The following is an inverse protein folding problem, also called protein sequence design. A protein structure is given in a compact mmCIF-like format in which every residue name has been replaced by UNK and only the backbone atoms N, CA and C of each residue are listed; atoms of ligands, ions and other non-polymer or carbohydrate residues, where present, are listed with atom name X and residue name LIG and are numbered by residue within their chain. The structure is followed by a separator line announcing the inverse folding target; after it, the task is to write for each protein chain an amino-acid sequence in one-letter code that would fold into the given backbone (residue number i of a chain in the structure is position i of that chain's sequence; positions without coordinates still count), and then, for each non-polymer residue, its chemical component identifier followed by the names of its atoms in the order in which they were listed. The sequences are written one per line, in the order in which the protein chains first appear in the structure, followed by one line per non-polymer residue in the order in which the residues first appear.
data_IF_324517879944
#
_entry.id   IF_324517879944
#
_cell.length_a   1.000
_cell.length_b   1.000
_cell.length_c   1.000
_cell.angle_alpha   90.00
_cell.angle_beta   90.00
_cell.angle_gamma   90.00
#
_symmetry.space_group_name_H-M   'P 1'
#
loop_
_entity.id
_entity.type
_entity.pdbx_description
1 polymer ?
#
# COMPACT_ATOMS: atom_id res chain seq x y z
N UNK A 1 13.15 4.87 12.38
CA UNK A 1 13.11 5.31 10.75
C UNK A 1 12.74 3.84 9.96
N UNK A 2 13.56 2.62 10.39
CA UNK A 2 13.23 1.21 9.92
C UNK A 2 12.23 0.78 10.63
N UNK A 3 11.91 0.69 11.74
CA UNK A 3 10.91 -0.10 12.27
C UNK A 3 9.62 0.56 12.15
N UNK A 4 9.30 1.53 11.90
CA UNK A 4 8.34 2.81 11.19
C UNK A 4 7.73 2.30 9.83
N UNK A 5 9.22 1.93 8.98
CA UNK A 5 8.68 1.71 7.49
C UNK A 5 8.24 0.16 7.68
N UNK A 6 8.84 -0.55 8.32
CA UNK A 6 7.66 -2.09 8.81
C UNK A 6 6.65 -1.64 9.44
N UNK A 7 6.38 -1.01 10.45
CA UNK A 7 5.08 -0.97 11.04
C UNK A 7 3.76 -0.17 9.74
N UNK A 8 4.76 0.80 8.93
CA UNK A 8 3.74 1.16 7.72
C UNK A 8 3.04 0.25 6.65
N UNK A 9 4.03 -0.66 6.66
CA UNK A 9 4.15 -1.77 6.01
C UNK A 9 2.93 -2.92 6.55
N UNK A 10 3.26 -2.96 7.67
CA UNK A 10 2.34 -4.06 7.95
C UNK A 10 0.83 -3.58 8.50
N UNK A 11 1.16 -2.33 9.16
CA UNK A 11 -0.35 -1.66 9.25
C UNK A 11 -1.43 -1.20 8.66
N UNK A 12 -0.70 -0.87 6.84
CA UNK A 12 -1.06 -0.66 5.68
C UNK A 12 -1.75 -2.02 5.32
N UNK A 13 -1.88 -3.50 6.10
CA UNK A 13 -2.25 -4.50 5.38
C UNK A 13 -3.69 -4.72 5.94
N UNK A 14 -4.01 -4.28 6.87
CA UNK A 14 -5.31 -4.29 7.88
C UNK A 14 -6.07 -3.76 7.39
N UNK A 15 -6.09 -3.13 6.04
CA UNK A 15 -7.42 -2.64 5.82
C UNK A 15 -7.70 -2.42 3.91
N UNK A 16 -8.83 -2.69 2.85
CA UNK A 16 -8.65 -2.79 1.80
C UNK A 16 -7.38 -1.36 1.09
N UNK A 17 -8.01 -0.26 2.06
CA UNK A 17 -7.09 1.65 1.62
C UNK A 17 -6.35 1.74 1.98
N UNK A 18 -5.40 0.06 2.82
CA UNK A 18 -4.09 0.84 3.48
C UNK A 18 -2.81 1.05 2.53
N UNK A 19 -3.20 -0.17 1.41
CA UNK A 19 -2.18 0.26 0.07
C UNK A 19 -2.63 -0.12 -0.84
N UNK A 20 -1.79 0.17 -2.53
CA UNK A 20 -2.33 -0.15 -3.42
C UNK A 20 -2.87 -1.78 -4.17
N UNK A 21 -1.95 -2.80 -3.55
CA UNK A 21 -2.05 -4.20 -3.81
C UNK A 21 -3.45 -4.36 -2.96
N UNK A 22 -3.68 -4.04 -2.02
CA UNK A 22 -5.07 -4.43 -1.09
C UNK A 22 -6.17 -3.58 -1.76
N UNK A 23 -6.27 -2.42 -2.41
CA UNK A 23 -7.21 -1.92 -2.91
C UNK A 23 -7.74 -2.10 -4.45
N UNK A 24 -6.62 -2.85 -5.24
CA UNK A 24 -6.59 -3.74 -6.26
C UNK A 24 -6.97 -4.92 -6.17
N UNK A 25 -6.41 -5.74 -5.30
CA UNK A 25 -6.98 -7.06 -4.55
C UNK A 25 -8.43 -7.23 -4.77
N UNK A 26 -8.93 -6.00 -3.54
CA UNK A 26 -9.99 -6.14 -3.10
C UNK A 26 -11.15 -5.71 -3.81
N UNK A 27 -10.59 -4.82 -4.96
CA UNK A 27 -11.67 -4.74 -6.48
C UNK A 27 -11.62 -5.59 -7.32
N UNK A 28 -10.97 -6.74 -7.35
CA UNK A 28 -11.08 -7.59 -8.48
C UNK A 28 -11.15 -9.25 -7.75
N UNK A 29 -11.28 -9.33 -6.87
CA UNK A 29 -11.03 -10.67 -6.26
C UNK A 29 -12.64 -11.21 -5.83
N UNK A 30 -13.80 -10.04 -5.56
CA UNK A 30 -14.78 -9.99 -5.41
C UNK A 30 -15.34 -10.44 -3.67
N UNK A 31 -14.13 -10.59 -2.61
CA UNK A 31 -14.44 -10.62 -1.75
C UNK A 31 -15.17 -9.68 -0.60
N UNK A 32 -15.81 -10.00 0.34
CA UNK A 32 -16.16 -9.61 1.12
C UNK A 32 -15.85 -8.59 2.11
N UNK A 33 -15.70 -7.62 2.22
CA UNK A 33 -14.65 -6.89 3.98
C UNK A 33 -14.46 -8.01 4.96
N UNK A 34 -15.19 -8.98 5.22
CA UNK A 34 -15.12 -9.95 6.32
C UNK A 34 -14.11 -10.99 6.05
N UNK A 35 -14.26 -11.48 4.65
CA UNK A 35 -13.57 -12.27 3.85
C UNK A 35 -12.27 -11.69 4.06
N UNK A 36 -11.77 -10.29 3.32
CA UNK A 36 -10.78 -9.95 3.43
C UNK A 36 -10.27 -9.72 5.06
N UNK A 37 -10.77 -9.20 5.49
CA UNK A 37 -9.88 -8.97 7.55
C UNK A 37 -9.82 -10.57 8.05
N UNK A 38 -10.71 -11.21 7.46
CA UNK A 38 -10.02 -12.65 7.97
C UNK A 38 -9.14 -12.80 7.49
N UNK A 39 -8.58 -12.77 6.01
CA UNK A 39 -7.28 -13.19 5.36
C UNK A 39 -6.56 -12.37 5.84
N UNK A 40 -5.98 -11.07 6.65
CA UNK A 40 -4.90 -10.41 6.92
C UNK A 40 -4.78 -9.87 8.00
N UNK A 41 -6.45 -9.56 8.94
CA UNK A 41 -6.03 -9.44 10.22
C UNK A 41 -5.26 -10.31 11.37
N UNK A 42 -5.75 -11.56 10.83
CA UNK A 42 -4.08 -12.99 12.39
C UNK A 42 -3.18 -12.12 11.87
N UNK A 43 -2.70 -11.79 10.64
CA UNK A 43 -0.86 -11.63 10.69
C UNK A 43 -0.98 -10.33 10.41
N UNK A 44 -1.57 -9.20 10.58
CA UNK A 44 -1.55 -8.11 11.04
C UNK A 44 -1.54 -7.85 12.72
N UNK A 45 -2.51 -8.50 13.71
CA UNK A 45 -2.03 -8.69 15.01
C UNK A 45 -0.99 -9.11 15.25
N UNK A 46 -0.63 -10.16 15.10
CA UNK A 46 0.81 -11.20 15.27
C UNK A 46 1.78 -10.42 15.21
N UNK A 47 2.27 -9.33 13.82
CA UNK A 47 3.28 -8.49 13.22
C UNK A 47 3.10 -7.19 13.96
N UNK A 48 1.86 -6.47 14.74
CA UNK A 48 1.63 -5.28 15.82
C UNK A 48 2.26 -6.12 16.70
N UNK A 49 1.71 -6.91 17.61
CA UNK A 49 2.19 -7.72 18.77
C UNK A 49 4.11 -7.73 19.12
N UNK A 50 4.50 -8.41 17.57
CA UNK A 50 5.88 -8.60 17.62
C UNK A 50 6.43 -6.88 17.32
N UNK A 51 5.79 -5.70 16.74
CA UNK A 51 6.73 -4.38 16.74
C UNK A 51 6.47 -3.79 18.39
N UNK A 52 5.70 -4.27 18.67
CA UNK A 52 5.14 -3.83 20.43
C UNK A 52 6.57 -4.22 20.95
N UNK A 53 6.44 -5.91 20.89
CA UNK A 53 7.54 -6.30 21.88
C UNK A 53 9.12 -5.67 21.48
N UNK A 54 9.26 -5.60 20.27
CA UNK A 54 10.64 -4.89 20.23
C UNK A 54 10.77 -3.24 20.48
N UNK A 55 9.46 -2.41 20.18
CA UNK A 55 9.43 -1.13 20.92
C UNK A 55 9.73 -1.53 21.93
N UNK A 56 9.20 -1.93 22.98
CA UNK A 56 9.44 -1.98 24.49
C UNK A 56 10.86 -2.88 25.02
N UNK A 57 11.34 -3.03 24.06
CA UNK A 57 12.98 -3.75 24.00
C UNK A 57 14.38 -2.69 23.44
N UNK A 58 13.26 -1.11 23.10
CA UNK A 58 14.63 -0.35 22.81
C UNK A 58 14.73 0.45 23.69
N UNK A 59 15.72 1.40 23.85
CA UNK A 59 16.16 1.83 24.80
C UNK A 59 15.51 3.22 24.57
N UNK A 60 15.57 4.07 25.63
CA UNK A 60 14.51 5.09 25.38
C UNK A 60 16.40 6.48 24.96
N UNK A 61 15.39 6.91 23.74
CA UNK A 61 16.29 8.23 22.87
C UNK A 61 15.55 9.24 23.36
N UNK A 62 16.48 10.20 24.22
CA UNK A 62 15.92 11.46 24.96
C UNK A 62 15.23 12.41 23.06
N UNK A 63 14.05 12.56 23.23
CA UNK A 63 13.24 13.11 22.08
C UNK A 63 14.17 14.81 22.24
N UNK A 64 14.30 15.03 20.88
CA UNK A 64 14.46 16.31 20.24
C UNK A 64 13.44 17.38 20.71
N UNK A 65 13.22 18.18 22.05
CA UNK A 65 12.46 19.22 22.17
C UNK A 65 12.18 19.91 20.63
N UNK A 66 11.22 19.33 19.29
CA UNK A 66 10.56 19.96 18.24
C UNK A 66 9.62 21.34 19.02
N UNK A 67 9.92 22.53 19.15
CA UNK A 67 8.87 23.92 19.71
C UNK A 67 8.10 23.24 18.90
N UNK A 68 6.82 22.96 18.68
CA UNK A 68 5.91 22.90 17.81
C UNK A 68 5.13 24.59 17.81
N UNK A 69 5.31 25.36 16.80
CA UNK A 69 4.89 26.58 17.57
C UNK A 69 3.03 26.46 17.46
N UNK A 70 2.66 26.51 18.37
CA UNK A 70 0.72 26.64 18.50
C UNK A 70 0.47 27.65 17.37
N UNK A 71 -0.07 27.15 16.55
CA UNK A 71 -1.08 28.02 15.97
C UNK A 71 -2.29 28.53 16.57
N UNK A 72 -2.80 29.57 16.31
CA UNK A 72 -3.74 30.43 16.52
C UNK A 72 -5.05 29.60 16.18
N UNK A 73 -6.06 29.69 17.05
CA UNK A 73 -7.38 28.92 16.91
C UNK A 73 -8.30 29.80 15.67
N UNK A 74 -7.33 30.54 15.66
CA UNK A 74 -8.32 31.21 13.99
C UNK A 74 -7.91 30.22 12.87
N UNK A 75 -6.69 30.26 12.70
CA UNK A 75 -6.21 29.95 11.80
C UNK A 75 -6.17 28.09 12.02
N UNK A 76 -6.56 27.62 13.07
CA UNK A 76 -7.20 25.78 13.48
C UNK A 76 -8.68 25.58 12.34
N UNK A 77 -9.81 27.21 12.63
CA UNK A 77 -11.07 27.20 12.35
C UNK A 77 -10.71 27.09 10.56
N UNK A 78 -10.12 27.95 10.18
CA UNK A 78 -9.83 28.03 8.55
C UNK A 78 -9.39 26.77 7.85
N UNK A 79 -8.51 26.20 8.38
CA UNK A 79 -7.57 25.12 8.18
C UNK A 79 -9.01 24.18 7.67
N UNK A 80 -9.67 23.46 9.35
CA UNK A 80 -10.52 23.06 9.66
C UNK A 80 -11.66 22.95 8.35
N UNK A 81 -12.19 24.12 7.88
CA UNK A 81 -13.00 24.11 7.14
C UNK A 81 -12.85 23.99 5.54
N UNK A 82 -11.18 24.61 5.25
CA UNK A 82 -10.74 24.12 4.04
C UNK A 82 -10.48 22.40 4.08
N UNK A 83 -10.32 21.95 4.95
CA UNK A 83 -10.64 19.95 5.26
C UNK A 83 -11.74 19.03 4.79
N UNK A 84 -12.99 20.51 4.58
CA UNK A 84 -14.07 19.92 4.71
C UNK A 84 -14.87 19.03 3.60
N UNK A 85 -13.97 19.95 2.33
CA UNK A 85 -14.20 19.09 1.32
C UNK A 85 -13.85 17.59 0.88
N UNK A 86 -12.37 18.31 1.33
CA UNK A 86 -11.74 16.74 1.10
C UNK A 86 -12.24 15.44 1.96
N UNK A 87 -12.76 15.69 3.13
CA UNK A 87 -13.38 14.57 4.12
C UNK A 87 -14.47 13.83 3.38
N UNK A 88 -15.34 14.90 2.59
CA UNK A 88 -16.76 14.60 2.08
C UNK A 88 -16.03 13.65 1.48
N UNK A 89 -15.08 13.90 0.10
CA UNK A 89 -14.78 13.32 -0.42
C UNK A 89 -14.13 11.79 -0.59
N UNK A 90 -13.30 11.73 0.46
CA UNK A 90 -12.60 10.88 1.39
C UNK A 90 -13.98 9.63 1.61
N UNK A 91 -15.11 10.17 2.37
CA UNK A 91 -16.34 9.44 2.39
C UNK A 91 -16.62 8.89 1.60
N UNK A 92 -16.88 9.71 0.58
CA UNK A 92 -17.61 8.98 -1.02
C UNK A 92 -16.95 7.90 -1.42
N UNK A 93 -15.24 8.28 -1.89
CA UNK A 93 -14.30 7.40 -1.93
C UNK A 93 -14.78 6.21 -0.88
N UNK A 94 -14.58 6.57 0.29
CA UNK A 94 -14.52 5.09 1.25
C UNK A 94 -16.34 4.47 0.98
N UNK A 95 -17.30 4.69 0.77
CA UNK A 95 -18.79 4.00 0.01
C UNK A 95 -18.17 3.44 -1.30
N UNK A 96 -17.23 4.17 -2.08
CA UNK A 96 -17.30 3.70 -3.12
C UNK A 96 -16.40 1.99 -2.87
N UNK A 97 -15.33 1.96 -1.72
CA UNK A 97 -14.01 0.67 -1.76
C UNK A 97 -15.45 -0.26 -0.78
N UNK A 98 -16.37 0.17 0.02
CA UNK A 98 -17.02 -1.09 0.91
C UNK A 98 -18.28 -0.84 -0.25
N UNK A 99 -18.67 -0.78 -1.84
CA UNK A 99 -19.59 -1.15 -2.65
C UNK A 99 -20.53 -0.81 -2.33
N UNK A 100 -20.97 0.54 -1.92
CA UNK A 100 -22.54 0.79 -1.39
C UNK A 100 -22.79 1.76 -2.69
N UNK A 101 -21.60 2.08 -2.85
CA UNK A 101 -21.79 3.21 -4.60
C UNK A 101 -20.76 2.87 -5.32
N UNK A 102 -21.99 2.99 -6.36
CA UNK A 102 -21.38 2.85 -7.58
C UNK A 102 -19.67 3.82 -8.20
N UNK A 103 -18.64 3.56 -8.54
CA UNK A 103 -17.42 4.14 -8.65
C UNK A 103 -17.43 5.02 -9.67
N UNK A 104 -18.32 5.45 -10.66
CA UNK A 104 -17.99 6.35 -11.79
C UNK A 104 -18.92 7.40 -11.39
N UNK A 105 -19.92 7.69 -10.86
CA UNK A 105 -20.88 8.90 -10.51
C UNK A 105 -19.91 9.64 -9.44
N UNK A 106 -18.97 8.78 -8.57
CA UNK A 106 -18.09 9.10 -7.81
C UNK A 106 -16.75 9.36 -8.23
N UNK A 107 -16.50 9.22 -9.00
CA UNK A 107 -15.63 10.05 -9.92
C UNK A 107 -15.45 10.96 -10.36
N UNK A 108 -16.51 11.27 -11.13
CA UNK A 108 -17.12 12.51 -12.10
C UNK A 108 -17.22 13.55 -10.87
N UNK A 109 -17.78 13.39 -9.56
CA UNK A 109 -17.79 13.99 -8.59
C UNK A 109 -16.37 15.04 -7.91
N UNK A 110 -15.76 13.82 -7.67
CA UNK A 110 -14.69 13.93 -7.31
C UNK A 110 -13.49 15.16 -8.23
N UNK A 111 -13.71 14.77 -9.15
CA UNK A 111 -13.17 15.42 -10.49
C UNK A 111 -13.38 16.71 -10.46
N UNK A 112 -15.01 17.25 -10.58
CA UNK A 112 -15.56 18.68 -10.15
C UNK A 112 -14.66 19.33 -9.29
N UNK A 113 -14.96 18.37 -8.09
CA UNK A 113 -14.88 18.85 -6.97
C UNK A 113 -13.51 19.55 -6.73
N UNK A 114 -12.52 18.57 -6.97
CA UNK A 114 -11.25 19.24 -6.69
C UNK A 114 -10.60 20.38 -7.33
N UNK A 115 -11.96 20.01 -9.09
CA UNK A 115 -11.46 21.65 -9.76
C UNK A 115 -11.74 23.02 -9.54
N UNK A 116 -12.74 22.73 -8.85
CA UNK A 116 -13.42 23.83 -7.95
C UNK A 116 -12.74 24.10 -7.09
N UNK A 117 -12.45 23.29 -6.12
CA UNK A 117 -11.81 23.69 -5.07
C UNK A 117 -10.50 23.83 -5.12
N UNK A 118 -9.88 22.87 -5.52
CA UNK A 118 -7.90 23.29 -5.61
C UNK A 118 -7.89 22.68 -6.74
N UNK A 119 -7.68 22.86 -8.05
CA UNK A 119 -6.96 22.72 -9.05
C UNK A 119 -5.69 22.24 -9.55
N UNK A 120 -4.99 23.11 -8.52
CA UNK A 120 -3.76 22.60 -8.19
C UNK A 120 -3.36 21.01 -8.17
N UNK A 121 -3.66 21.03 -7.48
CA UNK A 121 -3.57 19.43 -6.80
C UNK A 121 -4.06 18.51 -8.18
N UNK A 122 -4.19 18.62 -9.65
CA UNK A 122 -3.90 17.92 -10.53
C UNK A 122 -2.67 17.67 -11.01
N UNK A 123 -1.71 18.96 -10.59
CA UNK A 123 -0.83 19.19 -11.17
C UNK A 123 0.42 17.99 -10.00
N UNK A 124 0.02 17.68 -8.67
CA UNK A 124 0.33 16.98 -7.57
C UNK A 124 0.23 15.19 -7.58
N UNK A 125 -0.59 15.14 -8.87
CA UNK A 125 -1.09 13.57 -8.98
C UNK A 125 0.56 12.77 -9.76
N UNK A 126 0.79 11.92 -9.38
CA UNK A 126 1.98 11.02 -10.22
C UNK A 126 0.69 10.47 -11.04
N UNK A 127 1.30 10.66 -12.20
CA UNK A 127 0.71 10.26 -13.79
C UNK A 127 1.36 8.88 -14.13
N UNK A 128 3.41 9.56 -13.77
CA UNK A 128 3.93 8.33 -14.06
C UNK A 128 3.35 7.50 -13.30
N UNK A 129 2.99 7.05 -12.20
CA UNK A 129 2.38 5.99 -11.44
C UNK A 129 1.40 5.16 -11.98
N UNK A 130 0.15 5.86 -12.36
CA UNK A 130 -1.09 5.46 -13.38
C UNK A 130 -0.45 5.02 -14.11
N UNK A 131 0.39 5.67 -15.03
CA UNK A 131 0.65 4.89 -16.14
C UNK A 131 1.28 3.83 -16.37
N UNK A 132 2.34 3.67 -14.98
CA UNK A 132 3.05 1.99 -14.86
C UNK A 132 1.82 0.89 -14.79
N UNK A 133 0.51 1.59 -13.66
CA UNK A 133 -0.19 0.42 -12.93
C UNK A 133 -0.89 0.61 -14.86
N UNK A 134 -1.17 0.99 -15.81
CA UNK A 134 -1.71 0.94 -17.01
C UNK A 134 -1.31 -0.19 -17.89
N UNK A 135 0.13 0.12 -17.85
CA UNK A 135 1.28 -0.90 -18.67
C UNK A 135 1.28 -2.34 -18.16
N UNK A 136 1.32 -2.13 -16.51
CA UNK A 136 1.18 -3.49 -15.94
C UNK A 136 0.11 -4.21 -16.22
N UNK A 137 -1.35 -3.75 -16.66
CA UNK A 137 -2.58 -3.99 -17.18
C UNK A 137 -2.62 -4.86 -18.62
N UNK A 138 -2.08 -3.92 -19.38
CA UNK A 138 -1.64 -4.50 -21.06
C UNK A 138 -0.99 -5.08 -21.02
N UNK A 139 -0.16 -5.49 -20.12
CA UNK A 139 1.08 -6.44 -20.28
C UNK A 139 0.32 -7.85 -19.92
N UNK A 140 -0.61 -7.95 -18.39
CA UNK A 140 -0.78 -8.75 -18.12
C UNK A 140 -1.88 -9.46 -18.95
N UNK A 141 -2.48 -8.71 -19.58
CA UNK A 141 -3.50 -8.73 -20.46
C UNK A 141 -3.21 -10.04 -21.83
N UNK A 142 -1.59 -9.30 -22.15
CA UNK A 142 -0.84 -10.13 -23.40
C UNK A 142 -0.67 -11.39 -22.97
N UNK A 143 0.42 -11.57 -21.43
CA UNK A 143 0.72 -13.01 -21.16
C UNK A 143 -0.13 -13.58 -21.01
N UNK A 144 -1.71 -13.78 -21.06
CA UNK A 144 -2.42 -14.30 -20.73
C UNK A 144 -3.13 -15.06 -22.09
N UNK A 145 -2.56 -14.25 -23.03
CA UNK A 145 -3.00 -14.66 -24.75
C UNK A 145 -1.65 -15.84 -24.96
N UNK A 146 -0.76 -15.87 -24.47
CA UNK A 146 0.44 -16.92 -25.08
C UNK A 146 -0.03 -17.88 -23.87
N UNK A 147 -0.27 -19.35 -24.60
CA UNK A 147 -0.98 -20.54 -24.22
C UNK A 147 0.28 -20.92 -23.25
N UNK A 148 1.50 -21.20 -23.43
CA UNK A 148 2.48 -21.73 -22.63
C UNK A 148 2.78 -20.61 -21.63
N UNK A 149 2.30 -19.58 -21.80
CA UNK A 149 2.92 -18.77 -20.51
C UNK A 149 2.02 -18.99 -19.95
N UNK A 150 0.46 -18.49 -20.10
CA UNK A 150 -0.51 -18.28 -18.84
C UNK A 150 -0.65 -20.12 -18.83
N UNK A 151 -0.12 -21.45 -18.94
CA UNK A 151 -0.39 -22.48 -18.06
C UNK A 151 1.28 -22.19 -17.68
N UNK A 152 2.12 -21.78 -17.73
CA UNK A 152 3.40 -22.19 -16.98
C UNK A 152 2.71 -21.15 -15.52
N UNK A 153 2.44 -19.99 -15.57
CA UNK A 153 1.90 -19.17 -14.88
C UNK A 153 1.28 -19.84 -13.91
N UNK A 154 0.07 -19.89 -14.43
CA UNK A 154 -1.27 -21.04 -13.85
C UNK A 154 -0.93 -22.20 -13.11
N UNK A 155 0.51 -22.69 -13.73
CA UNK A 155 1.05 -24.17 -12.27
C UNK A 155 1.83 -23.83 -11.02
N UNK A 156 2.65 -22.63 -11.64
CA UNK A 156 2.99 -22.18 -10.63
C UNK A 156 2.34 -21.15 -9.32
N UNK A 157 1.53 -20.47 -9.97
CA UNK A 157 0.06 -19.69 -8.90
C UNK A 157 -0.68 -20.61 -8.23
N UNK A 158 -1.57 -21.52 -9.11
CA UNK A 158 -2.33 -22.05 -8.24
C UNK A 158 -1.92 -23.29 -6.93
N UNK A 159 -2.62 -23.11 -5.76
CA UNK A 159 -1.91 -24.23 -4.54
C UNK A 159 -0.60 -23.53 -3.97
N UNK A 160 -0.77 -22.40 -4.00
CA UNK A 160 0.75 -21.70 -3.53
C UNK A 160 0.73 -20.37 -4.19
N UNK A 161 -0.57 -19.40 -4.05
CA UNK A 161 -0.53 -18.30 -3.91
C UNK A 161 -0.10 -17.69 -3.34
N UNK A 162 0.28 -17.90 -1.81
CA UNK A 162 0.65 -17.31 -0.25
C UNK A 162 2.64 -17.33 -0.67
N UNK A 163 2.63 -18.54 -1.06
CA UNK A 163 4.64 -18.55 -1.32
C UNK A 163 4.70 -17.81 -2.90
N UNK A 164 3.70 -17.80 -3.79
CA UNK A 164 4.67 -17.05 -5.10
C UNK A 164 3.90 -15.68 -4.62
N UNK A 165 2.88 -15.53 -3.91
CA UNK A 165 3.02 -13.43 -3.71
C UNK A 165 4.37 -13.25 -2.93
N UNK A 166 4.91 -14.12 -2.15
CA UNK A 166 5.89 -13.49 -1.32
C UNK A 166 6.77 -13.34 -1.85
N UNK A 167 7.41 -14.36 -2.91
CA UNK A 167 8.42 -14.79 -3.38
C UNK A 167 8.67 -13.69 -4.63
N UNK A 168 7.35 -13.27 -5.67
CA UNK A 168 7.31 -12.80 -6.21
C UNK A 168 7.56 -10.65 -6.13
N UNK A 169 7.12 -10.75 -5.02
CA UNK A 169 7.14 -8.92 -4.19
C UNK A 169 8.80 -8.98 -3.67
N UNK A 170 9.31 -10.09 -3.49
CA UNK A 170 10.88 -9.91 -3.74
C UNK A 170 11.25 -9.00 -4.84
N UNK A 171 11.12 -9.69 -5.68
CA UNK A 171 11.82 -9.48 -7.23
C UNK A 171 11.09 -7.96 -7.80
N UNK A 172 10.03 -8.23 -7.95
CA UNK A 172 9.05 -7.35 -8.64
C UNK A 172 8.30 -6.14 -7.99
N UNK A 173 8.22 -6.05 -6.67
CA UNK A 173 7.54 -5.49 -5.57
C UNK A 173 6.01 -6.23 -5.69
N UNK A 174 5.31 -6.01 -4.32
CA UNK A 174 3.92 -6.28 -3.99
C UNK A 174 3.09 -5.78 -4.99
N UNK A 175 3.42 -4.49 -5.14
CA UNK A 175 2.04 -4.12 -6.12
C UNK A 175 1.98 -4.74 -7.69
N UNK A 176 3.39 -4.83 -8.14
CA UNK A 176 3.13 -5.18 -9.44
C UNK A 176 2.87 -7.09 -9.39
N UNK A 177 3.51 -7.45 -8.75
CA UNK A 177 2.88 -9.48 -7.70
C UNK A 177 1.77 -9.12 -8.06
N UNK A 178 1.20 -8.78 -7.07
CA UNK A 178 -0.22 -8.58 -6.87
C UNK A 178 -1.32 -8.79 -8.16
N UNK A 179 -0.80 -7.52 -8.52
CA UNK A 179 -1.46 -7.24 -10.39
C UNK A 179 -1.13 -8.20 -10.88
N UNK A 180 -0.10 -9.22 -11.27
CA UNK A 180 0.19 -10.25 -12.04
C UNK A 180 -0.08 -11.32 -11.61
N UNK A 181 -0.05 -11.81 -10.44
CA UNK A 181 -0.48 -13.30 -9.99
C UNK A 181 -2.48 -12.60 -9.66
N UNK A 182 -2.82 -12.14 -10.08
CA UNK A 182 -4.04 -11.76 -9.57
C UNK A 182 -4.90 -12.62 -10.80
N UNK A 183 -4.29 -12.35 -12.03
CA UNK A 183 -4.25 -12.61 -13.39
C UNK A 183 -4.66 -13.93 -13.56
N UNK A 184 -3.98 -15.39 -12.79
CA UNK A 184 -3.67 -16.33 -12.99
C UNK A 184 -4.07 -17.41 -11.75
N UNK A 185 -4.18 -16.23 -10.34
CA UNK A 185 -4.77 -17.20 -9.17
C UNK A 185 -6.15 -17.94 -9.43
N UNK A 186 -6.64 -18.57 -8.29
CA UNK A 186 -7.62 -19.15 -7.68
C UNK A 186 -8.24 -18.09 -5.87
N UNK A 187 -7.25 -18.18 -5.17
CA UNK A 187 -7.24 -17.96 -3.61
C UNK A 187 -6.55 -16.91 -3.88
N UNK A 188 -7.28 -15.84 -3.92
CA UNK A 188 -7.43 -13.92 -3.73
C UNK A 188 -6.98 -14.00 -2.25
N UNK A 189 -7.82 -15.04 -1.16
CA UNK A 189 -6.95 -14.38 0.27
C UNK A 189 -5.95 -15.10 0.70
N UNK A 190 -5.31 -15.88 0.13
CA UNK A 190 -3.86 -16.20 -0.13
C UNK A 190 -2.53 -15.62 -0.94
N UNK A 191 -3.27 -15.07 -2.16
CA UNK A 191 -2.40 -14.07 -3.07
C UNK A 191 -2.70 -12.60 -2.01
N UNK A 192 -3.29 -11.78 -1.53
CA UNK A 192 -3.59 -11.37 -1.25
C UNK A 192 -2.62 -11.20 0.45
N UNK A 193 -2.86 -12.08 1.26
CA UNK A 193 -1.60 -12.48 2.97
C UNK A 193 -0.54 -12.16 1.94
N UNK A 194 0.19 -13.17 1.19
CA UNK A 194 1.26 -13.81 0.44
C UNK A 194 2.35 -12.49 -0.18
N UNK A 195 0.92 -10.99 -0.63
CA UNK A 195 1.99 -9.93 -1.46
C UNK A 195 2.26 -9.01 -0.14
N UNK A 196 1.24 -9.04 1.08
CA UNK A 196 1.41 -8.34 1.68
C UNK A 196 2.66 -8.57 2.81
N UNK A 197 2.74 -9.78 3.07
CA UNK A 197 3.64 -10.49 3.65
C UNK A 197 5.35 -10.13 3.19
N UNK A 198 5.09 -10.19 1.84
CA UNK A 198 6.25 -9.93 0.89
C UNK A 198 6.35 -8.71 0.63
N UNK A 199 6.13 -7.60 1.10
CA UNK A 199 6.46 -6.44 1.04
C UNK A 199 7.35 -6.16 2.14
N UNK A 200 7.85 -7.29 2.67
CA UNK A 200 8.76 -7.40 4.07
C UNK A 200 10.25 -7.88 3.24
N UNK A 201 10.98 -7.91 3.66
CA UNK A 201 12.40 -8.28 3.53
C UNK A 201 13.26 -7.37 2.44
N UNK A 202 13.25 -7.24 1.13
CA UNK A 202 13.96 -6.28 0.53
C UNK A 202 13.61 -5.08 0.10
N UNK A 203 14.43 -3.99 -0.01
CA UNK A 203 13.98 -3.06 -0.07
C UNK A 203 13.09 -2.74 -1.64
N UNK A 204 12.91 -3.35 -2.26
CA UNK A 204 12.48 -3.45 -3.73
C UNK A 204 10.97 -4.05 -3.42
N UNK A 205 10.90 -4.89 -2.41
CA UNK A 205 9.67 -5.63 -2.17
C UNK A 205 8.32 -5.01 -1.95
N UNK A 206 8.68 -3.43 -1.43
CA UNK A 206 7.69 -2.41 -1.28
C UNK A 206 8.26 -0.76 -1.58
N UNK A 207 7.49 -0.05 -2.28
CA UNK A 207 7.68 1.24 -2.41
C UNK A 207 7.83 2.24 -1.18
N UNK A 208 7.08 1.48 -0.29
CA UNK A 208 7.07 2.45 1.08
C UNK A 208 8.03 2.00 1.94
N UNK A 209 9.02 1.17 1.63
CA UNK A 209 10.36 0.86 1.83
C UNK A 209 11.64 1.52 0.99
N UNK A 210 11.20 1.62 -0.31
CA UNK A 210 12.30 2.06 -1.19
C UNK A 210 12.38 3.57 -0.91
N UNK A 211 10.79 4.62 -0.65
CA UNK A 211 10.99 5.56 -0.39
C UNK A 211 11.07 6.53 0.74
N UNK A 212 11.47 4.80 1.89
CA UNK A 212 11.94 5.31 3.61
C UNK A 212 13.73 5.65 3.26
N UNK A 213 14.14 4.38 2.15
CA UNK A 213 15.02 4.51 2.05
C UNK A 213 15.83 5.85 1.52
N UNK A 214 14.99 5.95 -0.11
CA UNK A 214 15.56 7.22 -0.55
C UNK A 214 15.71 8.79 0.48
N UNK A 215 14.83 8.70 1.49
CA UNK A 215 14.50 9.90 1.94
C UNK A 215 16.09 9.38 3.23
N UNK A 216 16.22 8.19 3.63
CA UNK A 216 17.10 8.30 4.79
C UNK A 216 18.42 8.60 4.08
N UNK A 217 18.59 7.78 3.03
CA UNK A 217 20.07 7.99 2.50
C UNK A 217 20.37 9.33 1.80
N UNK A 218 19.28 9.98 1.40
CA UNK A 218 19.42 11.71 1.15
C UNK A 218 20.29 12.36 2.55
N UNK A 219 19.22 12.47 3.77
CA UNK A 219 19.77 12.74 4.89
C UNK A 219 21.00 12.13 6.24
N UNK A 220 21.14 11.15 5.40
CA UNK A 220 22.17 10.20 6.15
C UNK A 220 23.06 9.57 5.17
N UNK A 221 23.93 10.18 4.04
CA UNK A 221 24.59 9.38 3.46
C UNK A 221 25.49 8.36 3.44
N UNK A 222 26.07 8.38 4.36
CA UNK A 222 27.04 7.42 5.03
C UNK A 222 26.95 6.28 5.91
N UNK A 223 25.28 6.13 6.15
CA UNK A 223 24.62 5.12 7.12
C UNK A 223 23.82 4.18 6.13
N UNK A 224 24.15 4.66 4.53
CA UNK A 224 23.01 3.70 3.83
C UNK A 224 23.41 2.15 4.10
N UNK A 225 24.35 1.28 4.37
CA UNK A 225 25.26 0.10 4.14
C UNK A 225 24.09 -0.19 5.80
N UNK A 226 24.19 0.74 6.54
CA UNK A 226 23.34 0.33 7.59
C UNK A 226 22.22 0.36 8.02
N UNK A 227 21.36 1.07 7.22
CA UNK A 227 20.05 0.59 7.15
C UNK A 227 19.38 -0.58 6.45
N UNK A 228 20.37 -0.50 5.35
CA UNK A 228 20.28 -1.74 4.63
C UNK A 228 20.14 -3.22 5.34
N UNK A 229 21.51 -3.10 6.07
CA UNK A 229 21.51 -4.30 7.25
C UNK A 229 20.44 -4.27 7.93
N UNK A 230 20.22 -3.44 8.19
CA UNK A 230 19.25 -3.41 9.98
C UNK A 230 17.67 -3.68 8.86
N UNK A 231 17.75 -3.20 7.66
CA UNK A 231 16.30 -3.35 7.23
C UNK A 231 15.90 -5.06 6.76
N UNK A 232 17.05 -5.86 6.07
CA UNK A 232 17.23 -6.85 5.86
C UNK A 232 17.34 -7.97 7.06
N UNK A 233 17.62 -7.64 7.82
CA UNK A 233 17.82 -8.55 9.05
C UNK A 233 16.14 -8.54 9.89
N UNK A 234 15.62 -7.30 9.66
CA UNK A 234 14.08 -7.19 10.21
C UNK A 234 13.00 -7.87 9.30
#
# INVERSE_FOLDING_TARGET
VVLETIAANLGSMATPIGNPQNLYLYSVSGLTAGEFARAVLPYSAIAFGMLMVIVFTQREVPLLDVVVKEKSDRLKKEILRGLIPYLILLGLCLLVVLRVLPWQPVLVCVMIVIFVVNRKLYLSVDYFLLLTFLCFFIFIGNMKRIPEVNELLIAMVQGRELLTGILASQVISNVPAAILLSGFSRDFSGLLTGVNLGGLGTLIASLASLISFKFFAREYPNQKGRFLKVFTLW
#
